data_IF_605960423991
#
_entry.id   IF_605960423991
#
_cell.length_a   1.000
_cell.length_b   1.000
_cell.length_c   1.000
_cell.angle_alpha   90.00
_cell.angle_beta   90.00
_cell.angle_gamma   90.00
#
_symmetry.space_group_name_H-M   'P 1'
#
loop_
_entity.id
_entity.type
_entity.pdbx_description
1 polymer ?
#
# COMPACT_ATOMS: atom_id res chain seq x y z
N UNK A 1 -2.97 -16.95 -16.94
CA UNK A 1 -3.82 -17.09 -16.24
C UNK A 1 -4.50 -16.34 -15.49
N UNK A 2 -5.59 -15.22 -15.82
CA UNK A 2 -5.86 -13.91 -15.12
C UNK A 2 -6.64 -14.32 -13.95
N UNK A 3 -7.16 -13.86 -12.86
CA UNK A 3 -7.63 -14.27 -11.95
C UNK A 3 -7.81 -13.10 -11.29
N UNK A 4 -9.10 -12.48 -10.37
CA UNK A 4 -9.31 -11.26 -9.77
C UNK A 4 -9.12 -11.81 -8.59
N UNK A 5 -8.38 -10.59 -7.84
CA UNK A 5 -8.23 -10.21 -6.27
C UNK A 5 -9.20 -11.13 -5.25
N UNK A 6 -10.84 -10.40 -5.93
CA UNK A 6 -11.87 -11.44 -5.60
C UNK A 6 -11.27 -13.16 -4.89
N UNK A 7 -11.23 -13.54 -6.35
CA UNK A 7 -11.47 -14.28 -6.39
C UNK A 7 -10.40 -15.56 -5.24
N UNK A 8 -9.33 -15.04 -5.92
CA UNK A 8 -7.93 -15.41 -4.90
C UNK A 8 -8.32 -15.29 -3.06
N UNK A 9 -9.36 -13.81 -2.93
CA UNK A 9 -9.30 -14.28 -1.09
C UNK A 9 -10.32 -15.24 -0.93
N UNK A 10 -11.58 -15.68 -2.08
CA UNK A 10 -12.60 -16.27 -2.00
C UNK A 10 -11.81 -18.02 -1.82
N UNK A 11 -10.88 -17.95 -2.17
CA UNK A 11 -10.11 -19.24 -2.28
C UNK A 11 -9.23 -19.46 -1.15
N UNK A 12 -9.05 -18.23 -0.28
CA UNK A 12 -7.98 -18.49 0.28
C UNK A 12 -6.42 -18.63 -0.28
N UNK A 13 -6.35 -18.40 -1.24
CA UNK A 13 -5.18 -18.82 -2.56
C UNK A 13 -4.24 -17.42 -2.44
N UNK A 14 -3.87 -16.56 -1.54
CA UNK A 14 -2.79 -15.52 -1.35
C UNK A 14 -1.55 -16.12 -0.95
N UNK A 15 -0.39 -16.32 -1.14
CA UNK A 15 0.62 -16.40 -1.28
C UNK A 15 1.43 -15.28 -1.40
N UNK A 16 2.52 -15.39 -0.80
CA UNK A 16 3.96 -14.35 -0.88
C UNK A 16 4.15 -13.48 -2.14
N UNK A 17 3.86 -14.15 -2.92
CA UNK A 17 3.64 -13.58 -4.74
C UNK A 17 2.90 -12.67 -4.52
N UNK A 18 1.68 -12.76 -4.36
CA UNK A 18 0.33 -11.97 -4.39
C UNK A 18 0.69 -10.88 -3.86
N UNK A 19 1.03 -10.85 -2.72
CA UNK A 19 1.09 -9.94 -1.26
C UNK A 19 2.66 -8.71 -2.01
N UNK A 20 3.45 -9.59 -2.54
CA UNK A 20 4.46 -9.05 -3.01
C UNK A 20 3.76 -7.57 -4.07
N UNK A 21 2.89 -8.30 -5.01
CA UNK A 21 2.19 -7.65 -6.25
C UNK A 21 2.17 -6.39 -5.53
N UNK A 22 0.61 -7.04 -4.52
CA UNK A 22 -0.18 -6.02 -4.01
C UNK A 22 0.62 -4.69 -3.54
N UNK A 23 1.84 -5.19 -2.85
CA UNK A 23 2.82 -4.22 -2.34
C UNK A 23 3.41 -3.34 -3.04
N UNK A 24 3.98 -3.89 -4.00
CA UNK A 24 4.70 -2.62 -5.21
C UNK A 24 4.27 -2.45 -6.34
N UNK A 25 3.28 -3.05 -6.78
CA UNK A 25 2.49 -2.38 -8.27
C UNK A 25 1.49 -1.90 -7.55
N UNK A 26 0.18 -2.53 -7.20
CA UNK A 26 -0.61 -1.61 -6.40
C UNK A 26 -0.63 -0.25 -6.76
N UNK A 27 0.56 0.33 -5.42
CA UNK A 27 -0.19 1.45 -5.07
C UNK A 27 0.01 2.20 -6.22
N UNK A 28 1.08 1.85 -7.45
CA UNK A 28 1.36 2.78 -8.46
C UNK A 28 0.54 2.84 -9.33
N UNK A 29 -0.80 2.13 -9.46
CA UNK A 29 -2.31 2.44 -9.85
C UNK A 29 -3.24 2.69 -8.86
N UNK A 30 -3.03 3.81 -8.05
CA UNK A 30 -3.97 3.67 -6.90
C UNK A 30 -4.24 5.55 -7.63
N UNK A 31 -3.70 6.00 -8.27
CA UNK A 31 -3.82 7.28 -9.50
C UNK A 31 -4.49 6.77 -10.46
N UNK A 32 -4.59 5.65 -11.19
CA UNK A 32 -5.75 5.40 -11.98
C UNK A 32 -7.08 5.00 -11.85
N UNK A 33 -7.21 4.94 -10.70
CA UNK A 33 -8.82 5.04 -9.83
C UNK A 33 -9.64 6.59 -10.60
N UNK A 34 -10.42 6.60 -10.95
CA UNK A 34 -11.33 7.86 -11.26
C UNK A 34 -11.73 8.24 -10.03
N UNK A 35 -12.01 10.18 -10.07
CA UNK A 35 -12.87 10.39 -8.54
C UNK A 35 -14.24 9.97 -8.69
N UNK A 36 -14.38 9.69 -7.74
CA UNK A 36 -16.30 9.53 -7.38
C UNK A 36 -16.26 7.54 -7.53
N UNK A 37 -15.21 6.58 -7.87
CA UNK A 37 -15.09 5.29 -7.81
C UNK A 37 -14.30 4.83 -7.03
N UNK A 38 -14.63 3.99 -6.27
CA UNK A 38 -14.35 3.25 -5.44
C UNK A 38 -13.56 1.58 -5.63
N UNK A 39 -12.06 1.81 -5.34
CA UNK A 39 -11.56 0.70 -5.58
C UNK A 39 -12.20 -1.14 -4.93
N UNK A 40 -11.94 -2.32 -5.50
CA UNK A 40 -12.95 -3.13 -5.16
C UNK A 40 -11.73 -4.56 -4.95
N UNK A 41 -11.55 -5.45 -4.93
CA UNK A 41 -11.18 -6.50 -4.96
C UNK A 41 -11.61 -7.20 -6.26
N UNK A 42 -13.18 -6.68 -6.85
CA UNK A 42 -13.09 -7.42 -8.49
C UNK A 42 -12.30 -6.59 -9.53
N UNK A 43 -12.24 -5.39 -9.08
CA UNK A 43 -10.66 -4.27 -10.24
C UNK A 43 -9.86 -5.15 -10.05
N UNK A 44 -8.71 -5.42 -9.29
CA UNK A 44 -7.70 -6.11 -9.34
C UNK A 44 -7.42 -7.61 -9.94
N UNK A 45 -6.70 -7.78 -10.73
CA UNK A 45 -6.64 -8.74 -11.75
C UNK A 45 -4.78 -8.88 -11.56
N UNK A 46 -5.08 -10.21 -11.18
CA UNK A 46 -3.44 -10.72 -10.92
C UNK A 46 -3.45 -11.69 -12.28
N UNK A 47 -1.99 -11.59 -12.66
CA UNK A 47 -1.73 -12.81 -14.06
C UNK A 47 -0.58 -12.94 -14.09
N UNK A 48 -0.15 -14.27 -13.50
CA UNK A 48 1.29 -14.59 -13.12
C UNK A 48 1.80 -13.61 -11.94
N UNK A 49 3.19 -12.88 -13.22
CA UNK A 49 4.25 -11.84 -12.10
C UNK A 49 3.37 -10.46 -11.69
N UNK A 50 2.29 -10.43 -12.95
CA UNK A 50 1.69 -8.78 -13.36
C UNK A 50 0.71 -8.49 -12.85
N UNK A 51 0.13 -7.74 -12.33
CA UNK A 51 -1.29 -7.13 -11.63
C UNK A 51 -2.09 -5.71 -12.62
N UNK A 52 -2.89 -5.77 -12.72
CA UNK A 52 -3.46 -4.24 -13.54
C UNK A 52 -5.18 -4.28 -13.13
N UNK A 53 -5.45 -3.12 -13.16
CA UNK A 53 -7.01 -2.81 -13.08
C UNK A 53 -7.71 -2.38 -14.26
N UNK A 54 -9.01 -3.09 -13.70
CA UNK A 54 -9.69 -2.87 -14.69
C UNK A 54 -10.51 -2.02 -14.78
N UNK A 55 -11.60 -1.31 -15.69
CA UNK A 55 -12.62 0.39 -15.01
C UNK A 55 -13.26 -0.33 -14.06
N UNK A 56 -13.32 0.58 -13.09
CA UNK A 56 -14.00 0.40 -11.78
C UNK A 56 -15.26 0.68 -12.16
N UNK A 57 -15.99 -0.05 -11.37
CA UNK A 57 -17.64 -0.15 -11.55
C UNK A 57 -18.14 0.96 -10.39
N UNK A 58 -17.67 0.38 -9.20
CA UNK A 58 -18.29 0.77 -8.06
C UNK A 58 -18.68 2.51 -8.03
N UNK A 59 -19.38 3.17 -7.61
CA UNK A 59 -19.32 4.39 -7.65
C UNK A 59 -19.46 4.05 -5.95
N UNK A 60 -19.01 5.94 -5.30
CA UNK A 60 -18.75 5.97 -3.99
C UNK A 60 -18.06 6.85 -3.79
N UNK A 61 -18.30 7.86 -2.57
CA UNK A 61 -16.73 8.91 -2.33
C UNK A 61 -15.97 7.85 -1.12
N UNK A 62 -14.63 8.39 -1.78
CA UNK A 62 -13.99 7.54 -1.08
C UNK A 62 -12.54 7.69 -1.37
N UNK A 63 -11.37 6.92 -0.72
CA UNK A 63 -10.15 7.48 -1.22
C UNK A 63 -9.17 6.00 -2.02
N UNK A 64 -8.81 6.29 -2.86
CA UNK A 64 -8.14 4.84 -3.13
C UNK A 64 -7.06 4.48 -2.52
N UNK A 65 -6.51 5.75 -2.07
CA UNK A 65 -6.05 4.71 -0.56
C UNK A 65 -6.18 4.14 0.42
N UNK A 66 -7.20 4.57 0.74
CA UNK A 66 -7.93 3.68 1.87
C UNK A 66 -8.72 2.90 1.42
N UNK A 67 -9.12 2.70 0.49
CA UNK A 67 -9.43 1.21 -0.40
C UNK A 67 -8.53 0.25 -0.52
N UNK A 68 -7.31 0.82 -1.34
CA UNK A 68 -5.83 -0.26 -0.52
C UNK A 68 -6.02 -0.52 0.81
N UNK A 69 -5.80 0.07 1.49
CA UNK A 69 -5.42 -0.32 3.08
C UNK A 69 -6.84 -1.48 3.52
N UNK A 70 -7.84 -1.12 3.17
CA UNK A 70 -9.02 -2.41 3.54
C UNK A 70 -8.89 -3.58 2.76
N UNK A 71 -8.95 -3.75 1.31
CA UNK A 71 -8.28 -4.18 0.82
C UNK A 71 -6.69 -5.13 0.90
N UNK A 72 -6.15 -5.01 1.92
CA UNK A 72 -4.47 -5.14 2.24
C UNK A 72 -5.08 -6.08 3.51
N UNK A 73 -5.97 -5.61 4.46
CA UNK A 73 -6.25 -6.12 5.57
C UNK A 73 -7.44 -7.41 5.28
N UNK A 74 -7.77 -7.50 4.17
CA UNK A 74 -8.88 -8.44 3.65
C UNK A 74 -7.82 -9.96 3.24
N UNK A 75 -6.35 -9.16 2.76
CA UNK A 75 -6.02 -10.40 1.99
C UNK A 75 -4.98 -10.40 3.14
N UNK A 76 -4.35 -9.95 4.29
CA UNK A 76 -3.98 -10.31 5.25
C UNK A 76 -4.83 -11.50 6.19
N UNK A 77 -6.08 -11.04 5.81
CA UNK A 77 -6.97 -12.30 7.09
C UNK A 77 -6.78 -13.61 6.78
N UNK A 78 -6.86 -13.61 4.95
CA UNK A 78 -6.33 -14.85 4.73
C UNK A 78 -5.22 -15.84 3.96
N UNK A 79 -4.12 -14.71 4.14
CA UNK A 79 -2.93 -15.50 3.51
C UNK A 79 -2.36 -15.79 4.70
N UNK A 80 -0.91 -16.86 4.09
CA UNK A 80 -0.08 -17.34 4.89
C UNK A 80 0.90 -16.47 5.69
N UNK A 81 1.06 -15.86 5.20
CA UNK A 81 1.97 -14.75 5.55
C UNK A 81 1.01 -13.36 5.78
N UNK A 82 1.88 -13.47 6.96
CA UNK A 82 1.49 -11.88 7.72
C UNK A 82 2.09 -11.03 8.00
N UNK A 83 2.78 -10.35 7.53
CA UNK A 83 3.46 -9.11 8.13
C UNK A 83 3.16 -7.80 8.82
N UNK A 84 3.59 -7.56 10.11
CA UNK A 84 2.88 -6.99 11.21
C UNK A 84 2.88 -5.68 9.91
N UNK A 85 3.93 -5.05 9.40
CA UNK A 85 4.76 -3.47 9.00
C UNK A 85 3.46 -3.28 8.25
N UNK A 86 3.20 -4.96 7.25
CA UNK A 86 2.29 -4.01 5.89
C UNK A 86 0.92 -4.05 6.50
N UNK A 87 0.67 -4.77 7.83
CA UNK A 87 -1.04 -4.45 8.44
C UNK A 87 -1.08 -3.48 9.35
N UNK A 88 -0.08 -2.75 9.96
CA UNK A 88 0.08 -1.36 10.22
C UNK A 88 0.07 -0.59 9.38
N UNK A 89 0.52 -0.42 8.02
CA UNK A 89 0.52 0.59 6.77
C UNK A 89 -1.00 0.51 6.13
N UNK A 90 -1.78 -0.97 6.34
CA UNK A 90 -2.41 -1.11 5.57
C UNK A 90 -3.91 -0.24 6.77
N UNK A 91 -3.93 -0.39 8.07
CA UNK A 91 -4.77 -0.19 8.81
C UNK A 91 -4.72 1.46 8.99
N UNK A 92 -3.44 1.96 8.80
CA UNK A 92 -3.14 3.43 8.85
C UNK A 92 -4.11 3.92 7.76
N UNK A 93 -3.63 3.72 6.52
CA UNK A 93 -4.67 3.74 4.95
C UNK A 93 -6.07 3.76 5.07
N UNK A 94 -6.27 2.77 6.04
CA UNK A 94 -8.12 1.99 5.83
C UNK A 94 -8.55 3.40 7.15
N UNK A 95 -7.64 3.74 7.70
CA UNK A 95 -8.05 4.66 9.12
C UNK A 95 -8.07 5.84 8.46
N UNK A 96 -7.29 6.35 7.57
CA UNK A 96 -7.45 8.12 7.09
C UNK A 96 -5.84 8.57 7.58
N UNK A 97 -5.02 7.73 8.10
CA UNK A 97 -3.51 8.64 8.41
C UNK A 97 -3.07 8.62 7.77
N UNK A 98 -2.85 7.75 6.19
CA UNK A 98 -2.37 7.96 4.86
C UNK A 98 -3.40 8.02 4.12
N UNK A 99 -2.98 8.97 3.56
CA UNK A 99 -4.19 9.84 2.28
C UNK A 99 -3.72 9.83 0.98
N UNK A 100 -2.46 9.88 0.35
CA UNK A 100 -2.01 10.02 -0.14
C UNK A 100 -1.14 8.72 -0.99
N UNK A 101 -0.66 8.35 -2.13
CA UNK A 101 0.07 7.44 -2.95
C UNK A 101 1.10 7.27 -2.49
N UNK A 102 1.45 8.84 -2.66
CA UNK A 102 3.07 9.55 -2.30
C UNK A 102 3.84 8.41 -1.20
N UNK A 103 2.78 9.15 -0.04
CA UNK A 103 3.08 8.73 1.48
C UNK A 103 3.03 7.38 1.43
N UNK A 104 2.10 6.51 0.86
CA UNK A 104 1.76 5.00 0.79
C UNK A 104 3.24 4.52 0.25
N UNK A 105 3.51 5.21 -0.63
CA UNK A 105 5.01 4.00 -1.49
C UNK A 105 6.14 4.47 -0.56
N UNK A 106 6.33 5.52 -0.22
CA UNK A 106 7.43 6.28 1.51
C UNK A 106 6.94 4.91 1.94
N UNK A 107 6.13 4.83 3.23
CA UNK A 107 6.28 3.77 3.48
C UNK A 107 6.18 2.19 3.80
N UNK A 108 6.18 1.83 2.43
CA UNK A 108 6.03 0.91 1.91
C UNK A 108 7.29 0.45 1.53
N UNK A 109 8.65 1.85 1.17
CA UNK A 109 10.12 2.03 0.72
C UNK A 109 10.62 1.40 1.93
N UNK A 110 9.84 2.06 3.01
CA UNK A 110 11.05 2.13 4.29
C UNK A 110 10.87 0.35 4.97
N UNK A 111 10.03 -0.47 4.45
CA UNK A 111 10.04 -1.46 5.32
C UNK A 111 11.09 -2.42 4.55
N UNK A 112 10.89 -1.99 3.48
CA UNK A 112 11.87 -3.16 2.34
C UNK A 112 13.12 -2.61 2.31
N UNK A 113 13.73 -1.25 2.63
CA UNK A 113 14.93 -0.65 2.97
C UNK A 113 15.46 -0.99 4.27
N UNK A 114 14.79 -1.78 5.20
CA UNK A 114 15.55 -1.59 6.55
C UNK A 114 15.58 -1.31 7.77
N UNK A 115 15.88 -1.19 8.85
CA UNK A 115 15.69 -0.09 9.80
C UNK A 115 16.77 0.52 9.70
N UNK A 116 17.82 0.25 9.81
CA UNK A 116 19.53 0.53 9.74
C UNK A 116 19.17 2.18 8.28
N UNK A 117 18.76 2.20 7.46
CA UNK A 117 18.54 3.57 6.65
C UNK A 117 17.75 4.38 7.08
N UNK A 118 16.87 4.35 7.90
CA UNK A 118 15.71 5.11 7.97
C UNK A 118 16.16 5.69 9.21
N UNK A 119 17.21 5.42 10.00
CA UNK A 119 18.08 5.90 11.19
C UNK A 119 18.93 6.65 10.61
N UNK A 120 19.79 6.50 9.69
CA UNK A 120 20.62 7.46 9.13
C UNK A 120 20.05 8.79 8.51
N UNK A 121 19.15 8.36 7.83
CA UNK A 121 18.31 9.59 7.42
C UNK A 121 17.69 10.51 8.42
N UNK A 122 17.10 10.06 9.29
CA UNK A 122 16.35 10.41 10.38
C UNK A 122 17.67 11.20 11.35
N UNK A 123 18.89 11.30 11.55
CA UNK A 123 20.53 11.18 12.49
C UNK A 123 20.45 12.25 11.55
N UNK A 124 20.30 12.80 10.03
CA UNK A 124 21.32 13.48 9.25
C UNK A 124 20.24 14.81 9.02
N UNK A 125 18.97 14.38 9.54
CA UNK A 125 17.89 15.76 9.55
C UNK A 125 17.91 16.06 10.42
N UNK A 126 18.33 15.28 12.11
CA UNK A 126 18.21 16.17 13.43
C UNK A 126 19.50 17.27 13.02
N UNK A 127 20.59 16.42 13.01
CA UNK A 127 21.94 17.19 12.77
C UNK A 127 21.25 18.56 12.20
N UNK A 128 21.07 18.35 10.36
CA UNK A 128 20.63 19.56 9.94
C UNK A 128 19.86 20.44 10.77
N UNK A 129 18.94 20.45 11.20
CA UNK A 129 18.16 21.30 12.11
C UNK A 129 18.23 21.73 12.81
N UNK A 130 19.71 20.85 13.46
CA UNK A 130 20.73 21.95 14.54
C UNK A 130 21.64 22.78 14.51
N UNK A 131 21.88 22.25 13.12
CA UNK A 131 23.13 23.55 12.29
C UNK A 131 22.26 24.34 12.13
N UNK A 132 21.23 24.47 11.75
CA UNK A 132 20.71 25.53 10.87
C UNK A 132 19.84 26.61 12.20
N UNK A 133 19.75 25.94 13.47
CA UNK A 133 19.54 26.39 14.39
C UNK A 133 20.63 27.48 15.01
N UNK A 134 21.49 26.86 14.81
CA UNK A 134 22.70 27.28 15.37
C UNK A 134 22.94 28.44 15.10
N UNK A 135 23.10 28.23 13.83
CA UNK A 135 22.96 29.72 12.61
C UNK A 135 22.40 30.95 12.84
N UNK A 136 21.21 30.75 13.32
CA UNK A 136 20.02 31.46 13.67
C UNK A 136 20.36 32.43 14.99
N UNK A 137 21.19 31.56 15.47
CA UNK A 137 21.72 32.39 17.31
C UNK A 137 22.42 33.18 16.73
#
# INVERSE_FOLDING_TARGET
METTLETLISRGAVDGRVLTLLQQSLPDRLDDVPDGFRLTARDVVVDGRSLHLTTPITRGEGNAVADWGQLMLRVLAVSSVKPRRLRRIARACADGAITDSATLRLALERNEGGNVHFWVVAVVVALLSLLVWINNM
#
